data_IF_473227952708
#
_entry.id   IF_473227952708
#
_cell.length_a   1.000
_cell.length_b   1.000
_cell.length_c   1.000
_cell.angle_alpha   90.00
_cell.angle_beta   90.00
_cell.angle_gamma   90.00
#
_symmetry.space_group_name_H-M   'P 1'
#
loop_
_entity.id
_entity.type
_entity.pdbx_description
1 polymer ?
#
# COMPACT_ATOMS: atom_id res chain seq x y z
N UNK A 1 16.50 -23.80 19.33
CA UNK A 1 15.61 -22.46 18.84
C UNK A 1 15.24 -21.76 17.42
N UNK A 2 14.80 -20.84 17.64
CA UNK A 2 14.06 -20.43 16.09
C UNK A 2 15.46 -19.49 15.74
N UNK A 3 15.65 -20.05 14.15
CA UNK A 3 16.24 -19.40 13.63
C UNK A 3 15.54 -18.20 12.53
N UNK A 4 16.36 -17.29 12.46
CA UNK A 4 16.09 -15.86 11.70
C UNK A 4 15.86 -16.48 10.37
N UNK A 5 15.32 -15.89 9.28
CA UNK A 5 15.04 -15.25 8.17
C UNK A 5 16.23 -15.32 7.64
N UNK A 6 17.54 -15.75 7.23
CA UNK A 6 18.79 -15.56 6.37
C UNK A 6 18.53 -14.39 5.02
N UNK A 7 17.37 -14.50 4.60
CA UNK A 7 17.22 -13.76 3.50
C UNK A 7 16.88 -11.95 3.39
N UNK A 8 16.89 -11.47 5.04
CA UNK A 8 16.77 -10.35 5.51
C UNK A 8 18.29 -9.38 5.23
N UNK A 9 18.95 -10.50 4.98
CA UNK A 9 20.77 -10.00 4.91
C UNK A 9 20.72 -9.32 3.71
N UNK A 10 19.63 -9.91 2.44
CA UNK A 10 19.84 -9.18 1.10
C UNK A 10 18.93 -7.79 1.15
N UNK A 11 18.09 -7.43 1.73
CA UNK A 11 17.74 -6.34 1.88
C UNK A 11 18.77 -4.99 2.03
N UNK A 12 18.19 -4.18 2.00
CA UNK A 12 19.25 -2.90 1.88
C UNK A 12 19.02 -2.25 2.94
N UNK A 13 20.45 -2.26 3.79
CA UNK A 13 20.35 -1.60 5.19
C UNK A 13 19.19 -0.11 5.64
N UNK A 14 19.15 0.70 4.12
CA UNK A 14 18.36 1.94 4.67
C UNK A 14 17.47 1.96 3.25
N UNK A 15 16.10 2.10 4.03
CA UNK A 15 14.86 2.57 2.99
C UNK A 15 15.00 3.69 2.57
N UNK A 16 14.67 3.76 1.36
CA UNK A 16 14.99 4.96 0.44
C UNK A 16 14.60 6.17 0.93
N UNK A 17 13.36 5.86 1.29
CA UNK A 17 12.51 7.36 1.56
C UNK A 17 12.82 7.74 2.84
N UNK A 18 13.49 6.82 3.97
CA UNK A 18 14.18 7.22 5.03
C UNK A 18 15.99 8.25 4.53
N UNK A 19 16.38 7.01 3.85
CA UNK A 19 17.70 8.33 3.22
C UNK A 19 17.63 9.36 2.68
N UNK A 20 16.80 9.86 1.82
CA UNK A 20 16.29 10.98 1.15
C UNK A 20 15.68 11.96 2.25
N UNK A 21 14.75 11.92 3.35
CA UNK A 21 14.82 12.37 4.31
C UNK A 21 15.91 12.68 4.96
N UNK A 22 16.67 12.12 5.35
CA UNK A 22 18.03 12.82 6.19
C UNK A 22 18.90 13.39 5.46
N UNK A 23 18.90 12.88 3.78
CA UNK A 23 19.36 14.07 3.66
C UNK A 23 18.82 14.92 3.39
N UNK A 24 17.89 15.61 2.75
CA UNK A 24 16.87 16.70 3.48
C UNK A 24 17.45 17.64 4.15
N UNK A 25 17.27 17.20 5.32
CA UNK A 25 17.38 17.45 6.83
C UNK A 25 18.60 17.86 6.72
N UNK A 26 19.91 16.89 6.33
CA UNK A 26 21.63 17.61 6.56
C UNK A 26 21.37 19.00 5.06
N UNK A 27 21.15 18.88 4.00
CA UNK A 27 21.02 20.23 3.51
C UNK A 27 20.25 21.39 3.93
N UNK A 28 19.35 21.17 4.55
CA UNK A 28 18.47 22.40 5.23
C UNK A 28 19.24 22.91 5.81
N UNK A 29 20.09 22.19 6.78
CA UNK A 29 20.65 22.53 8.02
C UNK A 29 22.08 23.23 7.57
N UNK A 30 22.68 22.57 6.51
CA UNK A 30 23.62 23.08 5.81
C UNK A 30 23.66 24.49 4.99
N UNK A 31 22.41 24.64 4.38
CA UNK A 31 21.88 25.80 3.95
C UNK A 31 20.81 26.48 3.83
N UNK A 32 20.60 26.74 5.10
CA UNK A 32 19.36 27.50 5.82
C UNK A 32 18.29 28.38 5.28
N UNK A 33 18.99 28.92 4.43
CA UNK A 33 18.98 30.45 3.48
C UNK A 33 17.54 29.49 2.15
N UNK A 34 18.41 28.73 1.76
CA UNK A 34 17.34 27.61 1.09
C UNK A 34 16.40 26.71 0.96
N UNK A 35 16.38 26.73 2.47
CA UNK A 35 15.49 25.52 2.79
C UNK A 35 14.32 25.85 2.69
N UNK A 36 13.50 26.74 2.55
CA UNK A 36 12.15 27.81 2.27
C UNK A 36 12.22 27.40 0.21
N UNK A 37 13.10 26.94 -0.12
CA UNK A 37 12.98 26.50 -1.75
C UNK A 37 13.18 25.37 -2.49
N UNK A 38 12.87 24.63 -1.23
CA UNK A 38 13.59 23.48 -1.61
C UNK A 38 11.90 22.32 -2.36
N UNK A 39 12.35 22.11 -3.40
CA UNK A 39 11.12 21.40 -4.30
C UNK A 39 11.16 19.75 -3.89
N UNK A 40 9.98 19.31 -3.16
CA UNK A 40 10.26 17.27 -2.67
C UNK A 40 9.55 16.85 -3.99
N UNK A 41 10.00 16.41 -4.54
CA UNK A 41 9.50 15.38 -5.65
C UNK A 41 9.98 13.92 -5.19
N UNK A 42 10.24 13.62 -4.35
CA UNK A 42 10.76 12.07 -3.77
C UNK A 42 9.41 11.43 -3.64
N UNK A 43 7.97 11.97 -3.19
CA UNK A 43 6.94 11.08 -2.70
C UNK A 43 5.91 11.77 -3.61
N UNK A 44 5.20 10.97 -4.42
CA UNK A 44 3.66 11.09 -4.72
C UNK A 44 2.84 10.79 -3.78
N UNK A 45 2.74 11.76 -2.94
CA UNK A 45 1.64 12.15 -1.75
C UNK A 45 0.15 12.82 -2.25
N UNK A 46 -0.41 12.46 -1.37
CA UNK A 46 -1.67 13.02 -1.31
C UNK A 46 -1.79 14.43 -0.43
N UNK A 47 -2.07 15.12 -1.38
CA UNK A 47 -1.56 16.57 -1.07
C UNK A 47 -3.18 17.76 -1.06
N UNK A 48 -4.42 16.88 -0.93
CA UNK A 48 -5.23 18.02 -0.89
C UNK A 48 -6.17 17.25 0.32
N UNK A 49 -6.83 17.87 0.76
CA UNK A 49 -7.82 17.69 1.81
C UNK A 49 -8.74 16.29 1.22
N UNK A 50 -9.32 15.42 2.65
CA UNK A 50 -10.64 14.59 1.80
C UNK A 50 -12.23 15.52 1.31
N UNK A 51 -12.57 15.18 0.62
CA UNK A 51 -13.93 15.93 0.19
C UNK A 51 -14.90 16.12 1.14
N UNK A 52 -15.77 16.83 1.27
CA UNK A 52 -17.11 17.25 2.14
C UNK A 52 -17.83 15.69 2.00
N UNK A 53 -17.95 15.10 1.05
CA UNK A 53 -18.46 13.65 0.77
C UNK A 53 -18.56 12.79 1.67
N UNK A 54 -16.51 12.54 1.34
CA UNK A 54 -15.70 11.34 2.49
C UNK A 54 -16.13 11.59 3.93
N UNK A 55 -15.79 12.78 4.22
CA UNK A 55 -15.92 13.01 5.96
C UNK A 55 -16.79 12.47 6.24
N UNK A 56 -18.01 13.08 5.25
CA UNK A 56 -19.62 12.91 6.02
C UNK A 56 -19.73 11.58 6.55
N UNK A 57 -19.60 10.75 5.18
CA UNK A 57 -19.60 8.73 5.17
C UNK A 57 -18.83 8.43 6.06
N UNK A 58 -17.25 8.89 6.51
CA UNK A 58 -17.06 8.11 7.55
C UNK A 58 -17.10 8.55 9.15
N UNK A 59 -18.16 9.72 9.01
CA UNK A 59 -18.91 10.38 10.37
C UNK A 59 -20.44 9.36 10.37
N UNK A 60 -20.48 9.30 9.40
CA UNK A 60 -21.68 8.16 9.25
C UNK A 60 -21.45 6.83 9.70
N UNK A 61 -20.22 6.31 9.20
CA UNK A 61 -19.86 5.24 9.35
C UNK A 61 -19.32 4.62 10.96
N UNK A 62 -19.09 5.72 11.53
CA UNK A 62 -18.43 5.56 13.35
C UNK A 62 -19.84 5.81 13.83
N UNK A 63 -20.80 6.60 13.66
CA UNK A 63 -22.10 6.62 14.42
C UNK A 63 -22.85 5.59 14.54
N UNK A 64 -22.61 4.80 13.31
CA UNK A 64 -23.37 3.44 13.18
C UNK A 64 -23.11 1.98 13.73
N UNK A 65 -21.37 2.51 14.63
CA UNK A 65 -21.04 1.27 15.43
C UNK A 65 -21.65 2.03 17.08
N UNK A 66 -21.84 2.85 17.22
CA UNK A 66 -23.39 3.10 18.49
C UNK A 66 -23.90 2.70 18.63
N UNK A 67 -24.77 2.04 17.90
CA UNK A 67 -25.91 1.34 17.61
C UNK A 67 -26.57 -0.02 17.95
N UNK A 68 -26.61 -0.93 18.36
CA UNK A 68 -26.52 -2.48 18.01
C UNK A 68 -26.97 -3.03 17.09
N UNK A 69 -28.25 -2.72 16.32
CA UNK A 69 -28.72 -3.14 15.17
C UNK A 69 -27.88 -2.82 13.72
N UNK A 70 -26.60 -1.31 14.12
CA UNK A 70 -25.91 -1.18 12.67
C UNK A 70 -24.52 -1.65 13.09
N UNK A 71 -24.29 -1.89 14.28
CA UNK A 71 -23.00 -2.42 14.53
C UNK A 71 -22.34 -3.60 13.76
N UNK A 72 -21.02 -3.39 13.29
CA UNK A 72 -20.51 -4.48 12.65
C UNK A 72 -19.62 -4.58 13.59
N UNK A 73 -19.05 -6.18 14.00
CA UNK A 73 -17.83 -6.72 14.45
C UNK A 73 -17.39 -7.26 13.28
N UNK A 74 -16.74 -8.45 13.38
CA UNK A 74 -16.27 -9.48 12.08
C UNK A 74 -17.05 -9.20 11.03
N UNK A 75 -16.47 -8.63 9.79
CA UNK A 75 -16.89 -8.92 8.66
C UNK A 75 -16.91 -10.26 7.71
N UNK A 76 -17.52 -10.37 6.62
CA UNK A 76 -17.08 -11.61 5.54
C UNK A 76 -15.60 -11.62 5.25
N UNK A 77 -15.09 -12.84 4.89
CA UNK A 77 -13.49 -12.83 4.80
C UNK A 77 -13.23 -12.11 3.49
N UNK A 78 -14.21 -12.02 2.44
CA UNK A 78 -14.05 -11.13 1.49
C UNK A 78 -14.22 -9.95 1.26
N UNK A 79 -15.22 -9.55 2.44
CA UNK A 79 -15.47 -7.59 2.72
C UNK A 79 -17.32 -8.24 2.10
N UNK A 80 -17.50 -7.00 2.97
CA UNK A 80 -19.07 -6.59 3.01
C UNK A 80 -19.54 -6.55 1.61
N UNK A 81 -20.71 -6.94 1.44
CA UNK A 81 -21.55 -7.34 -0.47
C UNK A 81 -21.63 -5.76 -0.01
N UNK A 82 -22.35 -5.12 -0.02
CA UNK A 82 -22.33 -3.63 -0.30
C UNK A 82 -20.78 -2.91 -0.98
N UNK A 83 -19.81 -2.76 0.07
CA UNK A 83 -18.58 -2.89 -0.08
C UNK A 83 -18.09 -2.97 -1.92
N UNK A 84 -18.36 -4.57 -1.83
CA UNK A 84 -18.01 -5.41 -3.17
C UNK A 84 -18.94 -4.50 -4.10
N UNK A 85 -20.31 -4.62 -4.00
CA UNK A 85 -21.23 -4.31 -4.83
C UNK A 85 -20.45 -2.65 -5.97
N UNK A 86 -20.33 -1.44 -4.54
CA UNK A 86 -20.29 -0.42 -4.83
C UNK A 86 -18.51 -0.28 -5.97
N UNK A 87 -17.60 -1.10 -5.79
CA UNK A 87 -16.65 -1.02 -6.14
C UNK A 87 -16.94 -1.81 -7.28
N UNK A 88 -17.29 -3.09 -7.63
CA UNK A 88 -18.16 -3.42 -9.36
C UNK A 88 -18.73 -2.53 -9.97
N UNK A 89 -19.40 -1.45 -9.57
CA UNK A 89 -20.50 -0.57 -9.96
C UNK A 89 -19.46 0.74 -10.49
N UNK A 90 -18.56 1.34 -9.84
CA UNK A 90 -17.56 2.26 -9.92
C UNK A 90 -16.86 1.55 -11.26
N UNK A 91 -16.07 0.03 -11.54
CA UNK A 91 -15.57 -0.20 -12.50
C UNK A 91 -16.50 -0.44 -13.76
N UNK A 92 -17.30 -0.64 -13.83
CA UNK A 92 -18.96 -0.88 -14.73
C UNK A 92 -18.67 0.42 -15.37
N UNK A 93 -19.01 1.97 -14.15
CA UNK A 93 -19.24 3.15 -14.91
C UNK A 93 -17.86 4.03 -15.96
N UNK A 94 -16.58 2.81 -15.65
CA UNK A 94 -15.44 3.27 -16.07
C UNK A 94 -15.48 1.98 -17.44
N UNK A 95 -16.54 1.12 -17.65
CA UNK A 95 -16.30 0.86 -18.78
C UNK A 95 -15.30 -0.90 -18.54
N UNK A 96 -15.06 -1.08 -17.45
CA UNK A 96 -14.87 -2.71 -17.06
C UNK A 96 -15.74 -3.13 -16.26
N UNK A 97 -16.05 -4.51 -16.37
CA UNK A 97 -16.86 -5.38 -16.06
C UNK A 97 -16.04 -6.20 -14.88
N UNK A 98 -16.47 -5.88 -13.75
CA UNK A 98 -15.89 -7.03 -12.56
C UNK A 98 -16.92 -7.55 -11.78
N UNK A 99 -17.10 -8.47 -11.28
CA UNK A 99 -17.76 -9.45 -10.91
C UNK A 99 -17.91 -8.85 -9.20
N UNK A 100 -19.01 -8.33 -8.53
CA UNK A 100 -18.82 -8.39 -7.14
C UNK A 100 -18.03 -9.29 -6.57
N UNK A 101 -18.23 -10.63 -6.23
CA UNK A 101 -17.61 -11.75 -6.14
C UNK A 101 -16.10 -12.40 -6.20
N UNK A 102 -15.50 -11.22 -6.87
CA UNK A 102 -14.69 -11.73 -7.45
C UNK A 102 -13.56 -10.02 -6.70
N UNK A 103 -13.77 -9.79 -5.71
CA UNK A 103 -13.32 -8.47 -5.29
C UNK A 103 -13.47 -8.80 -3.86
N UNK A 104 -11.99 -8.72 -3.47
CA UNK A 104 -11.69 -8.77 -1.92
C UNK A 104 -11.01 -7.57 -1.69
N UNK A 105 -11.75 -7.31 -0.17
CA UNK A 105 -11.41 -6.01 0.30
C UNK A 105 -11.11 -6.42 1.44
N UNK A 106 -9.50 -5.54 1.14
CA UNK A 106 -8.07 -5.46 2.21
C UNK A 106 -7.83 -4.01 3.21
N UNK A 107 -6.67 -3.91 3.64
CA UNK A 107 -6.45 -3.06 4.53
C UNK A 107 -5.57 -2.39 3.84
N UNK A 108 -5.85 -2.42 2.11
CA UNK A 108 -5.01 -1.90 1.39
C UNK A 108 -3.98 -2.45 0.40
N UNK A 109 -3.67 -2.15 -0.80
CA UNK A 109 -2.35 -2.82 -1.52
C UNK A 109 -1.51 -3.26 -1.21
N UNK A 110 -0.70 -2.51 -0.43
CA UNK A 110 0.69 -2.96 0.04
C UNK A 110 0.67 -3.91 1.12
N UNK A 111 -0.45 -4.48 1.24
CA UNK A 111 -0.47 -5.88 2.61
C UNK A 111 -0.98 -6.50 1.61
N UNK A 112 -2.25 -6.42 -0.09
CA UNK A 112 -2.70 -7.69 -0.75
C UNK A 112 -1.08 -7.93 -1.28
N UNK A 113 0.08 -6.63 -1.93
CA UNK A 113 1.35 -6.99 -2.65
C UNK A 113 2.06 -8.06 -1.69
N UNK A 114 2.17 -7.96 -0.53
CA UNK A 114 2.51 -8.67 0.62
C UNK A 114 1.97 -10.82 0.56
N UNK A 115 0.83 -10.51 0.62
CA UNK A 115 -0.17 -11.96 0.67
C UNK A 115 -0.01 -12.25 -0.19
N UNK A 116 -0.18 -11.77 -1.86
CA UNK A 116 -0.32 -12.20 -2.85
C UNK A 116 0.87 -13.27 -2.97
N UNK A 117 2.01 -12.74 -2.18
CA UNK A 117 2.89 -13.86 -2.80
C UNK A 117 3.21 -15.32 -2.19
N UNK A 118 1.97 -15.29 -1.39
CA UNK A 118 2.38 -16.59 -0.48
C UNK A 118 1.44 -17.71 -0.87
N UNK A 119 0.63 -16.99 -2.42
CA UNK A 119 -0.23 -18.22 -3.57
C UNK A 119 1.18 -18.47 -4.40
N UNK A 120 2.30 -18.12 -4.13
CA UNK A 120 2.97 -18.92 -5.19
C UNK A 120 4.40 -19.72 -4.86
N UNK A 121 4.58 -20.39 -5.21
CA UNK A 121 6.10 -21.23 -5.28
C UNK A 121 7.26 -20.10 -4.78
N UNK A 122 8.68 -20.97 -3.76
CA UNK A 122 9.26 -19.77 -3.92
C UNK A 122 9.81 -19.58 -4.91
N UNK A 123 9.80 -21.09 -5.45
CA UNK A 123 11.10 -21.48 -6.90
C UNK A 123 10.66 -19.96 -8.47
N UNK A 124 9.35 -19.42 -7.97
CA UNK A 124 8.96 -18.26 -8.99
C UNK A 124 9.97 -17.44 -9.55
N UNK A 125 10.03 -16.83 -10.70
CA UNK A 125 10.93 -15.56 -10.44
C UNK A 125 9.87 -14.96 -10.80
N UNK A 126 9.88 -13.45 -10.45
CA UNK A 126 9.41 -11.87 -9.89
C UNK A 126 9.90 -11.15 -10.66
N UNK A 127 9.34 -10.33 -12.16
CA UNK A 127 9.63 -9.61 -12.97
C UNK A 127 8.94 -8.35 -12.07
N UNK A 128 10.00 -7.32 -12.05
CA UNK A 128 9.89 -6.05 -11.28
C UNK A 128 10.83 -4.83 -12.29
N UNK A 129 9.99 -4.11 -12.80
CA UNK A 129 10.14 -2.49 -13.32
C UNK A 129 10.88 -2.12 -12.37
N UNK A 130 11.83 -1.11 -13.29
CA UNK A 130 13.10 -0.24 -12.86
C UNK A 130 13.39 1.01 -13.41
N UNK A 131 12.49 2.17 -12.86
CA UNK A 131 12.61 2.23 -11.51
C UNK A 131 11.46 1.88 -10.87
N UNK A 132 10.90 1.31 -9.69
CA UNK A 132 9.70 0.67 -9.00
C UNK A 132 10.05 1.15 -7.49
N UNK A 133 8.45 1.17 -6.70
CA UNK A 133 8.48 1.09 -5.78
C UNK A 133 8.91 0.06 -4.99
N UNK A 134 9.68 0.51 -3.95
CA UNK A 134 10.38 -0.66 -2.95
C UNK A 134 10.00 -1.79 -2.42
N UNK A 135 9.07 -1.59 -2.08
CA UNK A 135 8.22 -2.58 -1.41
C UNK A 135 7.71 -3.95 -2.54
N UNK A 136 7.85 -3.84 -3.72
CA UNK A 136 7.87 -5.07 -4.84
C UNK A 136 9.10 -5.57 -4.45
N UNK A 137 10.14 -5.13 -4.58
CA UNK A 137 11.77 -5.64 -4.59
C UNK A 137 12.08 -6.44 -2.87
N UNK A 138 11.75 -5.24 -1.99
CA UNK A 138 11.49 -5.74 -0.87
C UNK A 138 11.13 -6.81 -0.47
N UNK A 139 9.62 -7.12 -0.48
CA UNK A 139 8.89 -7.69 0.03
C UNK A 139 8.85 -9.59 -0.82
N UNK A 140 9.61 -9.12 -1.66
CA UNK A 140 9.96 -10.60 -2.65
C UNK A 140 11.76 -11.32 -2.22
N UNK A 141 11.91 -10.30 -2.16
CA UNK A 141 13.59 -10.45 -1.31
C UNK A 141 13.24 -10.96 0.28
N UNK A 142 12.41 -10.61 0.78
CA UNK A 142 12.43 -11.27 2.03
C UNK A 142 11.92 -12.26 2.01
N UNK A 143 10.93 -12.85 1.12
CA UNK A 143 10.86 -14.21 1.05
C UNK A 143 11.44 -15.33 0.50
N UNK A 144 12.51 -14.50 -0.33
CA UNK A 144 13.70 -15.12 -0.89
C UNK A 144 13.48 -15.37 -2.61
N UNK A 145 12.34 -14.85 -3.26
CA UNK A 145 12.02 -15.03 -4.28
C UNK A 145 13.03 -14.50 -5.44
N UNK A 146 13.41 -15.22 -6.37
CA UNK A 146 14.31 -14.84 -7.51
C UNK A 146 13.75 -13.47 -8.37
N UNK A 147 14.63 -12.44 -8.02
CA UNK A 147 13.68 -11.04 -9.34
C UNK A 147 15.13 -10.95 -10.35
N UNK A 148 13.94 -10.58 -11.47
CA UNK A 148 14.20 -9.85 -12.45
C UNK A 148 14.02 -8.56 -12.86
N UNK A 149 14.59 -8.00 -12.58
CA UNK A 149 14.45 -6.12 -13.22
C UNK A 149 14.08 -6.01 -14.56
N UNK A 150 13.08 -5.61 -15.04
CA UNK A 150 12.55 -5.30 -16.19
C UNK A 150 13.38 -3.13 -16.43
N UNK A 151 13.75 -3.36 -17.20
CA UNK A 151 14.18 -2.15 -18.11
C UNK A 151 13.74 -1.36 -19.35
#
# INVERSE_FOLDING_TARGET
MPKLNENYQNVKDSYLFAEIARRVKVYEETHPEKAADIIRLGIGDVTLPLTKSVIEALHEAVDSQAVSETFKGYGPEQGYAFAQEAIADYYARNGVEVKATDIFISDGAKSDTGNITELFAKDNVVLVPDPVYPVYVDTNTMDGKNIIYMN
#
